data_IF_547179428378
#
_entry.id   IF_547179428378
#
_cell.length_a   1.000
_cell.length_b   1.000
_cell.length_c   1.000
_cell.angle_alpha   90.00
_cell.angle_beta   90.00
_cell.angle_gamma   90.00
#
_symmetry.space_group_name_H-M   'P 1'
#
loop_
_entity.id
_entity.type
_entity.pdbx_description
1 polymer ?
#
# COMPACT_ATOMS: atom_id res chain seq x y z
N UNK A 1 4.51 24.01 5.56
CA UNK A 1 3.81 24.58 6.77
C UNK A 1 2.64 23.44 6.70
N UNK A 2 1.67 23.24 7.64
CA UNK A 2 0.57 22.50 7.78
C UNK A 2 -0.32 23.14 6.50
N UNK A 3 -1.32 22.53 5.69
CA UNK A 3 -2.51 23.04 5.45
C UNK A 3 -3.37 23.68 6.51
N UNK A 4 -3.62 23.01 7.72
CA UNK A 4 -4.59 23.40 8.39
C UNK A 4 -4.13 23.90 9.49
N UNK A 5 -4.57 25.16 10.47
CA UNK A 5 -4.16 25.34 11.76
C UNK A 5 -5.23 24.74 12.81
N UNK A 6 -5.21 24.63 13.89
CA UNK A 6 -6.29 24.48 14.93
C UNK A 6 -7.06 25.06 15.04
N UNK A 7 -7.42 26.02 14.87
CA UNK A 7 -8.50 27.50 15.11
C UNK A 7 -9.69 27.01 13.75
N UNK A 8 -8.67 27.08 12.36
CA UNK A 8 -9.60 26.36 11.01
C UNK A 8 -10.05 24.84 11.02
N UNK A 9 -9.48 24.09 11.76
CA UNK A 9 -10.02 22.93 11.68
C UNK A 9 -11.83 23.25 12.90
N UNK A 10 -11.17 23.79 13.81
CA UNK A 10 -12.36 23.93 14.82
C UNK A 10 -13.75 24.80 14.51
N UNK A 11 -13.34 25.57 13.35
CA UNK A 11 -14.04 26.49 12.87
C UNK A 11 -14.77 25.73 11.43
N UNK A 12 -13.80 25.20 11.03
CA UNK A 12 -14.60 24.11 9.68
C UNK A 12 -15.67 23.15 10.13
N UNK A 13 -15.22 22.05 11.37
CA UNK A 13 -16.21 21.58 12.52
C UNK A 13 -17.26 22.24 12.57
N UNK A 14 -17.71 23.39 13.00
CA UNK A 14 -18.45 24.25 13.30
C UNK A 14 -19.24 25.07 12.30
N UNK A 15 -18.96 25.34 10.98
CA UNK A 15 -19.39 25.57 10.07
C UNK A 15 -20.20 24.90 9.65
N UNK A 16 -19.78 22.91 9.32
CA UNK A 16 -20.09 22.27 8.67
C UNK A 16 -21.35 21.24 9.43
N UNK A 17 -21.15 21.82 10.95
CA UNK A 17 -22.09 20.80 11.46
C UNK A 17 -21.61 19.00 11.97
N UNK A 18 -20.11 19.50 11.83
CA UNK A 18 -19.50 18.10 12.03
C UNK A 18 -19.79 17.87 13.77
N UNK A 19 -20.17 16.55 14.01
CA UNK A 19 -20.46 16.10 15.14
C UNK A 19 -19.65 15.16 16.04
N UNK A 20 -19.39 14.24 15.10
CA UNK A 20 -18.50 13.24 15.34
C UNK A 20 -16.91 13.11 14.56
N UNK A 21 -15.94 12.52 15.46
CA UNK A 21 -14.73 12.61 14.61
C UNK A 21 -13.99 11.60 14.73
N UNK A 22 -13.62 11.06 13.95
CA UNK A 22 -12.75 10.01 13.97
C UNK A 22 -11.41 10.32 14.05
N UNK A 23 -10.60 9.89 15.38
CA UNK A 23 -9.54 10.04 15.17
C UNK A 23 -8.41 8.25 14.43
N UNK A 24 -7.64 8.48 13.71
CA UNK A 24 -7.90 7.13 12.88
C UNK A 24 -6.54 7.25 12.82
N UNK A 25 -5.62 5.59 13.21
CA UNK A 25 -4.70 5.08 12.95
C UNK A 25 -4.57 3.78 12.33
N UNK A 26 -3.21 3.10 12.25
CA UNK A 26 -2.80 1.90 11.41
C UNK A 26 -2.26 1.04 12.31
N UNK A 27 -2.73 -0.36 12.41
CA UNK A 27 -1.76 -1.63 13.25
C UNK A 27 -0.57 -1.92 12.43
N UNK A 28 0.40 -2.57 12.87
CA UNK A 28 1.10 -3.31 12.06
C UNK A 28 0.95 -3.53 10.82
N UNK A 29 -0.15 -4.59 10.78
CA UNK A 29 -0.73 -5.15 10.24
C UNK A 29 -1.32 -4.74 8.79
N UNK A 30 -1.70 -3.33 8.90
CA UNK A 30 -2.20 -2.58 8.10
C UNK A 30 -3.89 -2.30 8.11
N UNK A 31 -4.19 -2.76 9.29
CA UNK A 31 -5.79 -2.63 9.56
C UNK A 31 -5.39 -1.12 10.11
N UNK A 32 -6.56 -0.66 9.61
CA UNK A 32 -7.06 0.77 10.38
C UNK A 32 -7.90 0.60 11.48
N UNK A 33 -7.74 1.37 12.44
CA UNK A 33 -8.45 1.48 13.45
C UNK A 33 -8.91 3.04 13.37
N UNK A 34 -9.48 3.20 14.45
CA UNK A 34 -10.22 4.57 14.98
C UNK A 34 -10.91 4.21 16.83
N UNK A 35 -10.53 5.93 16.90
CA UNK A 35 -11.24 6.55 18.63
C UNK A 35 -12.13 7.32 18.17
N UNK A 36 -13.76 7.41 18.53
CA UNK A 36 -14.57 8.27 18.08
C UNK A 36 -14.78 9.08 18.93
N UNK A 37 -14.47 10.70 18.63
CA UNK A 37 -14.84 11.49 19.90
C UNK A 37 -16.16 12.32 19.31
N UNK A 38 -16.99 12.81 19.88
CA UNK A 38 -17.73 14.28 19.70
C UNK A 38 -16.68 15.52 19.62
N UNK A 39 -17.42 16.59 18.79
CA UNK A 39 -17.34 17.81 19.32
C UNK A 39 -16.36 18.41 20.15
N UNK A 40 -17.30 18.68 21.14
CA UNK A 40 -16.45 18.88 22.47
C UNK A 40 -15.51 18.54 22.84
N UNK A 41 -15.22 17.45 22.41
CA UNK A 41 -13.76 16.69 22.77
C UNK A 41 -12.34 17.03 21.52
N UNK A 42 -13.08 17.60 20.44
CA UNK A 42 -11.99 17.83 19.12
C UNK A 42 -10.70 19.05 19.73
N UNK A 43 -11.31 20.00 20.73
CA UNK A 43 -10.09 20.82 21.05
C UNK A 43 -8.91 20.25 21.76
N UNK A 44 -9.64 19.00 22.75
CA UNK A 44 -8.75 18.70 23.47
C UNK A 44 -7.49 17.24 22.58
N UNK A 45 -8.48 16.76 21.75
CA UNK A 45 -7.77 16.04 20.71
C UNK A 45 -6.88 16.97 20.35
N UNK A 46 -7.09 18.57 19.36
CA UNK A 46 -5.70 19.02 18.72
C UNK A 46 -4.66 19.08 19.36
N UNK A 47 -5.01 19.51 20.42
CA UNK A 47 -4.00 19.55 21.53
C UNK A 47 -3.07 17.90 22.16
N UNK A 48 -3.23 17.11 21.62
CA UNK A 48 -2.63 15.67 22.05
C UNK A 48 -3.08 15.00 22.89
N UNK A 49 -4.09 15.28 23.41
CA UNK A 49 -4.27 15.46 24.80
C UNK A 49 -5.54 13.92 24.73
N UNK A 50 -5.95 13.15 23.49
CA UNK A 50 -6.72 12.14 23.53
C UNK A 50 -6.04 10.71 23.63
N UNK A 51 -5.75 10.46 24.92
CA UNK A 51 -5.21 9.13 25.44
C UNK A 51 -6.20 7.54 25.29
N UNK A 52 -5.74 6.23 25.09
CA UNK A 52 -6.49 5.06 24.36
C UNK A 52 -5.58 4.21 24.94
N UNK A 53 -6.54 2.95 24.85
CA UNK A 53 -5.85 1.65 25.60
C UNK A 53 -5.29 0.80 24.23
N UNK A 54 -3.99 1.00 23.94
CA UNK A 54 -3.25 0.00 23.25
C UNK A 54 -3.40 -1.34 23.29
N UNK A 55 -3.50 -2.22 24.59
CA UNK A 55 -2.80 -3.80 24.46
C UNK A 55 -4.02 -4.49 24.19
N UNK A 56 -5.04 -4.17 23.73
CA UNK A 56 -6.20 -4.61 22.83
C UNK A 56 -5.82 -4.84 21.33
N UNK A 57 -4.97 -4.31 20.81
CA UNK A 57 -4.53 -3.88 19.58
C UNK A 57 -3.16 -4.77 18.97
N UNK A 58 -3.41 -5.49 17.92
CA UNK A 58 -2.71 -6.59 17.72
C UNK A 58 -1.18 -6.15 16.89
N UNK A 59 -0.05 -6.74 17.94
CA UNK A 59 1.34 -5.91 17.58
C UNK A 59 1.69 -4.45 18.23
N UNK A 60 0.40 -4.09 19.04
CA UNK A 60 0.94 -2.57 19.64
C UNK A 60 1.72 -2.62 21.40
N UNK A 61 0.96 -3.31 22.19
CA UNK A 61 1.85 -3.13 23.73
C UNK A 61 1.32 -3.84 24.28
N UNK A 62 1.97 -4.20 25.54
CA UNK A 62 1.33 -5.16 26.47
C UNK A 62 0.69 -4.56 27.79
N UNK A 63 -0.26 -5.48 28.53
CA UNK A 63 -1.34 -4.68 29.17
C UNK A 63 -0.48 -4.00 30.04
N UNK A 64 0.65 -3.89 30.10
CA UNK A 64 1.41 -3.34 31.66
C UNK A 64 2.06 -1.55 30.90
N UNK A 65 1.95 -1.70 29.78
CA UNK A 65 2.22 -0.33 29.29
C UNK A 65 1.44 0.17 28.66
N UNK A 66 -0.36 -0.04 28.41
CA UNK A 66 -1.25 0.24 27.63
C UNK A 66 -1.67 1.58 27.12
N UNK A 67 -1.19 2.37 28.24
CA UNK A 67 -1.99 4.04 28.41
C UNK A 67 -1.00 4.70 26.88
N UNK A 68 -1.93 5.13 25.67
CA UNK A 68 -0.89 5.20 24.39
C UNK A 68 -1.56 6.79 24.26
N UNK A 69 -1.18 7.23 23.05
CA UNK A 69 -1.78 9.08 23.07
C UNK A 69 -1.63 8.86 21.41
N UNK A 70 -2.95 9.62 20.86
CA UNK A 70 -2.96 10.26 19.46
C UNK A 70 -2.26 11.49 18.98
N UNK A 71 -1.83 11.71 18.17
CA UNK A 71 -1.16 13.01 18.24
C UNK A 71 -1.95 13.19 16.54
N UNK A 72 -3.00 14.15 16.16
CA UNK A 72 -3.43 13.88 14.97
C UNK A 72 -2.61 14.69 14.25
N UNK A 73 -2.80 14.17 12.50
CA UNK A 73 -1.97 15.29 11.83
C UNK A 73 -3.01 16.16 11.20
N UNK A 74 -2.71 17.53 11.09
CA UNK A 74 -4.15 18.70 11.06
C UNK A 74 -4.07 18.24 9.41
N UNK A 75 -3.31 18.04 8.54
CA UNK A 75 -3.45 18.07 7.02
C UNK A 75 -4.25 17.21 6.40
N UNK A 76 -4.53 16.12 7.26
CA UNK A 76 -5.63 15.18 7.21
C UNK A 76 -6.69 15.44 7.05
N UNK A 77 -7.26 16.45 7.99
CA UNK A 77 -8.88 16.88 8.24
C UNK A 77 -9.29 17.05 7.24
N UNK A 78 -10.60 15.84 7.28
CA UNK A 78 -11.46 15.74 5.96
C UNK A 78 -13.32 15.25 6.89
N UNK A 79 -13.81 15.81 5.95
CA UNK A 79 -15.51 15.87 6.20
C UNK A 79 -15.96 14.45 5.58
N UNK A 80 -16.75 13.18 6.02
CA UNK A 80 -16.52 12.00 5.15
C UNK A 80 -17.86 12.86 4.07
N UNK A 81 -17.50 12.73 2.80
CA UNK A 81 -18.92 12.88 1.82
C UNK A 81 -20.22 12.28 2.30
N UNK A 82 -19.89 11.28 2.13
CA UNK A 82 -21.30 9.92 2.30
C UNK A 82 -22.20 10.36 3.23
N UNK A 83 -21.57 11.22 4.32
CA UNK A 83 -22.75 11.98 5.56
C UNK A 83 -23.29 12.95 5.36
N UNK A 84 -23.36 13.54 4.16
CA UNK A 84 -23.87 14.95 4.31
C UNK A 84 -24.89 15.00 4.31
N UNK A 85 -26.26 14.30 4.26
CA UNK A 85 -27.22 14.64 4.54
C UNK A 85 -27.91 14.02 6.12
N UNK A 86 -27.29 13.86 6.70
CA UNK A 86 -27.67 13.67 8.03
C UNK A 86 -27.52 14.98 9.05
N UNK A 87 -28.15 14.94 9.99
CA UNK A 87 -28.15 16.11 10.70
C UNK A 87 -26.54 16.10 11.76
N UNK A 88 -25.78 15.14 11.68
CA UNK A 88 -24.66 15.46 12.29
C UNK A 88 -22.95 14.93 11.63
N UNK A 89 -22.31 15.37 10.88
CA UNK A 89 -21.49 15.15 10.02
C UNK A 89 -20.28 14.56 10.57
N UNK A 90 -19.78 13.71 10.11
CA UNK A 90 -18.53 13.56 10.33
C UNK A 90 -17.14 13.57 10.04
N UNK A 91 -16.34 14.08 10.38
CA UNK A 91 -14.88 14.10 10.21
C UNK A 91 -13.95 12.46 10.70
N UNK A 92 -12.81 13.04 10.12
CA UNK A 92 -11.60 12.42 10.59
C UNK A 92 -10.36 13.34 10.46
N UNK A 93 -9.57 12.88 11.15
CA UNK A 93 -7.78 13.25 11.07
C UNK A 93 -7.23 11.99 11.22
N UNK A 94 -5.84 11.47 10.84
CA UNK A 94 -5.13 10.42 11.09
C UNK A 94 -4.44 10.97 11.96
N UNK A 95 -3.78 10.04 12.88
CA UNK A 95 -2.95 10.42 13.89
C UNK A 95 -1.82 9.36 13.62
N UNK A 96 -0.44 9.90 14.35
CA UNK A 96 0.87 9.49 14.68
C UNK A 96 0.55 9.01 15.96
N UNK A 97 1.30 7.53 16.10
CA UNK A 97 0.74 7.02 17.71
C UNK A 97 1.95 7.27 18.98
N UNK A 98 1.49 7.52 19.82
CA UNK A 98 2.75 7.95 21.07
C UNK A 98 2.91 7.09 22.41
N UNK A 99 3.67 7.12 22.79
CA UNK A 99 3.75 6.34 24.14
C UNK A 99 2.89 7.13 25.69
N UNK A 100 3.04 6.34 26.80
CA UNK A 100 2.45 7.09 27.75
C UNK A 100 2.68 8.37 27.87
N UNK A 101 4.35 8.47 27.95
CA UNK A 101 4.67 9.75 28.27
C UNK A 101 4.01 10.97 27.47
N UNK A 102 3.32 10.73 26.47
CA UNK A 102 2.93 11.68 25.50
C UNK A 102 4.14 12.69 24.81
N UNK A 103 5.29 12.19 24.37
CA UNK A 103 6.30 13.03 23.91
C UNK A 103 7.01 11.94 23.38
N UNK A 104 7.27 10.21 23.57
CA UNK A 104 7.57 9.49 22.36
C UNK A 104 7.30 9.06 21.48
N UNK A 105 7.19 8.82 20.04
CA UNK A 105 7.02 8.37 19.01
C UNK A 105 6.47 6.88 19.24
N UNK A 106 5.83 6.09 19.32
CA UNK A 106 5.19 4.87 19.42
C UNK A 106 6.42 3.72 18.48
N UNK A 107 7.39 3.07 18.38
CA UNK A 107 7.81 2.27 17.59
C UNK A 107 7.11 1.46 17.02
N UNK A 108 6.19 0.86 17.16
CA UNK A 108 5.22 -0.23 16.96
C UNK A 108 3.76 0.86 15.85
N UNK A 109 4.48 1.85 15.65
CA UNK A 109 3.56 2.85 14.94
C UNK A 109 3.74 2.90 13.27
N UNK A 110 3.46 1.79 12.17
CA UNK A 110 3.75 2.58 10.93
C UNK A 110 3.79 3.38 10.31
N UNK A 111 2.96 4.40 10.62
CA UNK A 111 3.65 6.18 10.08
C UNK A 111 4.59 6.14 10.82
N UNK A 112 4.92 6.49 12.21
CA UNK A 112 6.21 6.54 12.07
C UNK A 112 7.13 5.76 12.03
N UNK A 113 7.12 4.84 11.42
CA UNK A 113 8.43 3.97 10.58
C UNK A 113 8.93 4.80 9.13
N UNK A 114 7.25 4.50 8.73
CA UNK A 114 7.44 5.73 7.57
C UNK A 114 8.47 7.07 7.43
N UNK A 115 7.61 7.88 8.46
CA UNK A 115 8.21 8.77 8.84
C UNK A 115 10.01 9.00 9.00
N UNK A 116 10.51 8.17 10.08
CA UNK A 116 11.71 8.14 10.42
C UNK A 116 12.58 7.96 8.73
N UNK A 117 11.97 7.26 8.13
CA UNK A 117 12.95 7.09 6.80
C UNK A 117 12.75 8.47 5.63
N UNK A 118 11.38 8.91 5.57
CA UNK A 118 11.15 10.26 5.27
C UNK A 118 12.51 11.44 5.72
N UNK A 119 12.84 11.36 6.81
CA UNK A 119 13.64 12.05 7.40
C UNK A 119 14.92 12.34 7.03
N UNK A 120 15.25 10.46 6.66
CA UNK A 120 16.59 10.25 6.09
C UNK A 120 17.19 10.53 4.77
N UNK A 121 15.88 10.34 3.62
CA UNK A 121 15.60 10.97 2.82
C UNK A 121 15.89 12.39 2.49
N UNK A 122 15.03 13.03 3.48
CA UNK A 122 15.46 14.53 3.70
C UNK A 122 16.95 15.42 3.76
N UNK A 123 17.01 14.72 4.70
CA UNK A 123 19.06 14.88 5.26
C UNK A 123 19.98 14.51 4.21
N UNK A 124 19.28 14.08 3.01
CA UNK A 124 20.06 13.64 1.76
C UNK A 124 19.69 14.16 0.65
N UNK A 125 18.48 15.35 0.99
CA UNK A 125 18.43 16.24 -0.10
C UNK A 125 17.74 16.14 -0.99
N UNK A 126 16.42 14.67 -0.62
CA UNK A 126 15.55 14.09 -1.53
C UNK A 126 13.96 14.11 -0.94
N UNK A 127 12.85 14.33 -1.83
CA UNK A 127 11.50 14.19 -1.53
C UNK A 127 10.98 12.95 -2.26
N UNK A 128 10.84 12.18 -1.57
CA UNK A 128 9.96 10.65 -2.10
C UNK A 128 8.49 11.05 -2.56
N UNK A 129 8.40 10.12 -3.68
CA UNK A 129 7.10 10.59 -4.36
C UNK A 129 6.65 9.41 -4.82
N UNK A 130 5.08 9.40 -4.45
CA UNK A 130 4.46 7.53 -4.56
C UNK A 130 3.19 7.61 -5.43
N UNK A 131 2.99 6.72 -6.45
CA UNK A 131 1.43 6.74 -7.36
C UNK A 131 1.08 5.78 -7.30
N UNK A 132 0.27 4.88 -6.12
CA UNK A 132 0.05 3.50 -6.35
C UNK A 132 -0.92 3.23 -7.63
N UNK A 133 -1.17 2.39 -8.11
CA UNK A 133 -2.40 1.57 -8.98
C UNK A 133 -2.78 0.77 -7.72
N UNK A 134 -3.60 0.56 -7.50
CA UNK A 134 -4.73 -0.07 -6.55
C UNK A 134 -6.06 -0.80 -7.01
N UNK A 135 -5.33 -1.80 -7.54
CA UNK A 135 -6.93 -2.72 -7.77
C UNK A 135 -7.63 -3.59 -6.93
N UNK A 136 -8.90 -3.43 -7.36
CA UNK A 136 -10.11 -4.46 -6.00
C UNK A 136 -10.97 -5.04 -6.92
N UNK A 137 -11.67 -6.63 -6.37
CA UNK A 137 -12.84 -6.58 -6.71
C UNK A 137 -14.07 -6.42 -5.89
N UNK A 138 -15.34 -6.32 -7.21
CA UNK A 138 -16.45 -6.19 -6.31
C UNK A 138 -17.67 -7.49 -6.39
N UNK A 139 -17.80 -7.49 -5.50
CA UNK A 139 -18.35 -9.33 -5.27
C UNK A 139 -19.89 -8.90 -4.96
N UNK A 140 -21.24 -10.01 -5.36
CA UNK A 140 -22.31 -9.66 -4.93
C UNK A 140 -22.54 -10.35 -3.59
N UNK A 141 -23.30 -9.88 -3.06
CA UNK A 141 -23.65 -10.68 -1.30
C UNK A 141 -24.79 -11.64 -1.72
N UNK A 142 -24.53 -12.60 -0.80
CA UNK A 142 -25.82 -13.80 -1.11
C UNK A 142 -26.78 -12.94 -0.30
N UNK A 143 -28.22 -14.18 -0.48
CA UNK A 143 -29.45 -13.28 -0.01
C UNK A 143 -29.56 -13.10 1.94
N UNK A 144 -28.62 -13.78 2.17
CA UNK A 144 -28.68 -13.20 4.19
C UNK A 144 -27.21 -12.12 4.21
N UNK A 145 -27.15 -11.41 3.14
CA UNK A 145 -25.95 -10.72 2.75
C UNK A 145 -24.07 -10.56 3.18
N UNK A 146 -23.87 -11.74 3.07
CA UNK A 146 -22.66 -12.57 2.58
C UNK A 146 -21.79 -11.89 1.45
N UNK A 147 -20.57 -11.46 2.13
CA UNK A 147 -19.77 -11.91 1.07
C UNK A 147 -19.58 -13.22 0.12
N UNK A 148 -19.92 -12.96 -1.43
CA UNK A 148 -19.43 -14.29 -2.25
C UNK A 148 -18.24 -14.19 -3.29
N UNK A 149 -17.95 -14.92 -3.59
CA UNK A 149 -16.66 -14.74 -5.25
C UNK A 149 -17.72 -14.26 -6.10
N UNK A 150 -18.96 -14.19 -6.52
CA UNK A 150 -19.31 -14.03 -7.45
C UNK A 150 -19.80 -13.02 -8.54
N UNK A 151 -18.81 -12.84 -9.27
CA UNK A 151 -19.08 -11.48 -10.05
C UNK A 151 -20.80 -10.77 -10.25
N UNK A 152 -20.65 -9.60 -10.88
CA UNK A 152 -22.14 -8.98 -10.97
C UNK A 152 -21.71 -8.87 -12.45
N UNK A 153 -20.61 -9.09 -13.42
CA UNK A 153 -20.50 -8.48 -14.77
C UNK A 153 -19.71 -9.98 -15.22
N UNK A 154 -19.17 -9.62 -16.31
CA UNK A 154 -18.82 -10.77 -17.46
C UNK A 154 -17.62 -9.81 -18.21
N UNK A 155 -17.15 -8.97 -17.79
CA UNK A 155 -16.29 -7.71 -18.46
C UNK A 155 -15.37 -8.17 -18.49
N UNK A 156 -14.15 -7.33 -19.24
CA UNK A 156 -12.41 -7.20 -19.04
C UNK A 156 -12.39 -5.99 -19.44
N UNK A 157 -11.17 -5.79 -19.44
CA UNK A 157 -10.14 -4.87 -19.65
C UNK A 157 -10.71 -3.76 -20.35
N UNK A 158 -11.11 -2.37 -19.67
CA UNK A 158 -11.46 -1.63 -20.39
C UNK A 158 -13.48 -1.65 -20.71
N UNK A 159 -13.88 -2.89 -20.76
CA UNK A 159 -15.42 -2.70 -21.09
C UNK A 159 -16.29 -1.61 -20.45
N UNK A 160 -17.17 -1.64 -20.84
CA UNK A 160 -18.23 -0.27 -19.95
C UNK A 160 -19.53 -0.73 -20.25
N UNK A 161 -20.35 -0.08 -19.12
CA UNK A 161 -21.65 -0.54 -18.90
C UNK A 161 -22.77 -0.67 -20.51
N UNK A 162 -22.93 -1.58 -20.87
CA UNK A 162 -23.87 -2.66 -19.99
C UNK A 162 -23.24 -3.71 -19.74
N UNK A 163 -21.77 -4.53 -20.19
CA UNK A 163 -21.23 -5.43 -19.68
C UNK A 163 -20.15 -5.21 -18.33
N UNK A 164 -19.92 -3.92 -17.99
CA UNK A 164 -19.44 -3.77 -16.89
C UNK A 164 -20.63 -3.06 -16.02
N UNK A 165 -21.07 -3.44 -14.55
CA UNK A 165 -21.74 -3.54 -13.81
C UNK A 165 -20.86 -2.62 -12.13
N UNK A 166 -19.95 -2.63 -12.59
CA UNK A 166 -19.33 -2.25 -11.33
C UNK A 166 -19.09 -0.28 -11.40
N UNK A 167 -19.51 0.19 -12.90
CA UNK A 167 -19.09 1.58 -13.30
C UNK A 167 -19.73 2.54 -12.58
N UNK A 168 -20.72 1.99 -12.19
CA UNK A 168 -22.06 3.13 -11.46
C UNK A 168 -21.04 3.54 -9.47
N UNK A 169 -20.61 2.46 -9.23
CA UNK A 169 -19.83 2.09 -8.10
C UNK A 169 -18.78 3.26 -7.91
N UNK A 170 -17.81 2.90 -9.01
CA UNK A 170 -16.90 2.83 -9.32
C UNK A 170 -16.69 5.04 -9.10
N UNK A 171 -17.89 5.56 -10.19
CA UNK A 171 -18.02 6.63 -10.76
C UNK A 171 -18.44 7.03 -9.08
N UNK A 172 -19.01 6.76 -8.58
CA UNK A 172 -19.56 7.07 -7.10
C UNK A 172 -18.62 7.30 -6.13
N UNK A 173 -17.46 6.35 -6.21
CA UNK A 173 -16.37 6.03 -5.42
C UNK A 173 -14.86 7.64 -5.84
N UNK A 174 -14.99 7.62 -7.06
CA UNK A 174 -14.41 8.98 -7.52
C UNK A 174 -15.00 9.82 -7.31
N UNK A 175 -16.11 10.22 -7.56
CA UNK A 175 -16.75 11.74 -6.80
C UNK A 175 -16.69 11.98 -5.52
N UNK A 176 -16.24 10.45 -4.66
CA UNK A 176 -16.03 10.83 -3.36
C UNK A 176 -14.83 11.31 -2.55
N UNK A 177 -13.84 10.76 -3.82
CA UNK A 177 -12.41 10.85 -3.83
C UNK A 177 -12.05 11.97 -4.00
N UNK A 178 -12.69 12.58 -4.59
CA UNK A 178 -12.36 14.23 -5.39
C UNK A 178 -12.78 14.75 -4.24
N UNK A 179 -14.10 15.24 -3.89
CA UNK A 179 -14.61 15.87 -2.59
C UNK A 179 -13.76 15.42 -1.85
N UNK A 180 -13.08 14.37 -1.12
CA UNK A 180 -12.26 14.64 -0.07
C UNK A 180 -10.84 14.80 -0.41
N UNK A 181 -10.26 15.38 -1.94
CA UNK A 181 -9.10 15.94 -2.20
C UNK A 181 -7.70 15.19 -2.98
N UNK A 182 -8.93 13.86 -3.39
CA UNK A 182 -7.90 13.46 -4.46
C UNK A 182 -7.95 13.97 -5.82
N UNK A 183 -7.11 13.58 -7.03
CA UNK A 183 -7.16 14.23 -8.33
C UNK A 183 -6.93 12.54 -8.50
N UNK A 184 -8.22 12.49 -9.36
CA UNK A 184 -8.54 11.00 -9.88
C UNK A 184 -7.99 10.99 -11.26
N UNK A 185 -7.16 10.06 -11.70
CA UNK A 185 -6.51 10.11 -12.95
C UNK A 185 -6.91 9.14 -14.22
N UNK A 186 -7.31 7.64 -13.31
CA UNK A 186 -8.23 6.69 -14.42
C UNK A 186 -8.96 6.22 -13.69
N UNK A 187 -10.38 5.74 -13.99
CA UNK A 187 -10.86 4.78 -13.52
C UNK A 187 -11.64 3.85 -14.68
N UNK A 188 -11.20 2.77 -14.49
CA UNK A 188 -11.54 1.31 -15.59
C UNK A 188 -12.19 -0.17 -14.56
N UNK A 189 -12.62 -1.04 -15.72
CA UNK A 189 -12.82 -2.38 -15.86
C UNK A 189 -11.24 -2.48 -15.84
N UNK A 190 -10.92 -3.93 -15.14
CA UNK A 190 -9.66 -4.69 -15.48
C UNK A 190 -9.97 -5.65 -15.88
N UNK A 191 -8.71 -6.40 -16.50
CA UNK A 191 -8.76 -7.84 -17.03
C UNK A 191 -9.75 -9.08 -16.51
N UNK A 192 -10.52 -9.60 -15.28
CA UNK A 192 -10.61 -9.97 -14.54
C UNK A 192 -11.99 -9.96 -13.83
N UNK A 193 -13.25 -10.56 -14.55
CA UNK A 193 -14.41 -10.61 -14.13
C UNK A 193 -15.00 -9.83 -12.94
N UNK A 194 -15.47 -8.97 -12.89
CA UNK A 194 -15.85 -7.79 -11.45
C UNK A 194 -14.48 -7.28 -10.66
N UNK A 195 -13.06 -7.19 -11.41
CA UNK A 195 -11.91 -6.25 -11.45
C UNK A 195 -12.31 -4.59 -11.58
N UNK A 196 -11.30 -4.43 -10.60
CA UNK A 196 -11.54 -2.48 -11.03
C UNK A 196 -10.23 -1.85 -10.36
N UNK A 197 -10.18 -1.22 -11.45
CA UNK A 197 -9.16 -0.14 -10.86
C UNK A 197 -9.45 1.63 -11.26
N UNK A 198 -8.90 2.00 -9.84
CA UNK A 198 -8.93 3.65 -9.75
C UNK A 198 -7.43 3.94 -9.21
N UNK A 199 -6.73 4.74 -10.29
CA UNK A 199 -5.84 5.43 -10.35
C UNK A 199 -6.06 6.85 -9.60
N UNK A 200 -5.33 7.53 -8.43
CA UNK A 200 -5.62 8.97 -7.94
C UNK A 200 -3.87 9.08 -8.24
N UNK A 201 -3.04 10.87 -8.59
CA UNK A 201 -2.29 11.31 -8.93
C UNK A 201 -1.48 11.16 -7.58
N UNK A 202 -0.23 11.28 -7.90
CA UNK A 202 0.59 10.36 -6.75
C UNK A 202 0.76 11.80 -5.97
N UNK A 203 1.74 11.65 -4.85
CA UNK A 203 1.78 12.70 -3.87
C UNK A 203 3.24 12.34 -3.01
N UNK A 204 3.66 13.30 -2.06
CA UNK A 204 4.74 13.17 -1.24
C UNK A 204 4.23 11.64 -0.49
N UNK A 205 5.03 10.72 0.08
CA UNK A 205 4.86 9.39 0.15
C UNK A 205 4.33 9.32 1.57
N UNK A 206 3.85 10.10 2.28
CA UNK A 206 3.10 10.32 3.57
C UNK A 206 1.72 10.57 3.35
N UNK A 207 1.35 11.42 2.57
CA UNK A 207 -0.02 11.40 1.84
C UNK A 207 -0.58 10.60 1.53
N UNK A 208 0.25 10.10 0.56
CA UNK A 208 0.08 8.72 -0.56
C UNK A 208 -0.27 7.43 0.60
N UNK A 209 0.24 7.44 1.55
CA UNK A 209 -0.01 6.07 2.30
C UNK A 209 -0.86 6.40 2.85
N UNK A 210 -1.50 7.69 3.20
CA UNK A 210 -2.50 7.75 4.15
C UNK A 210 -3.79 8.22 3.33
N UNK A 211 -3.84 8.71 1.80
CA UNK A 211 -4.85 8.48 0.89
C UNK A 211 -4.39 6.53 0.31
N UNK A 212 -3.72 5.95 0.21
CA UNK A 212 -4.64 4.47 0.18
C UNK A 212 -4.86 3.66 1.59
N UNK A 213 -4.77 4.25 2.58
CA UNK A 213 -5.49 3.65 3.81
C UNK A 213 -7.26 4.57 3.55
N UNK A 214 -7.09 5.21 3.48
CA UNK A 214 -8.30 6.28 3.40
C UNK A 214 -9.14 5.37 1.98
N UNK A 215 -8.66 5.47 0.87
CA UNK A 215 -9.08 5.02 -0.24
C UNK A 215 -9.74 3.25 -0.15
N UNK A 216 -9.11 2.57 0.49
CA UNK A 216 -9.69 1.21 0.83
C UNK A 216 -11.11 1.24 1.66
N UNK A 217 -10.88 2.22 2.58
CA UNK A 217 -12.34 2.60 3.48
C UNK A 217 -13.50 3.19 2.68
N UNK A 218 -13.39 4.33 1.39
CA UNK A 218 -14.11 4.57 0.53
C UNK A 218 -14.32 3.54 -0.56
N UNK A 219 -13.77 2.92 -1.04
CA UNK A 219 -14.32 1.66 -2.12
C UNK A 219 -15.09 0.77 -1.04
N UNK A 220 -15.03 0.27 -0.07
CA UNK A 220 -15.78 -0.69 0.91
C UNK A 220 -16.87 -0.10 0.90
N UNK A 221 -16.88 1.54 1.31
CA UNK A 221 -18.31 2.29 2.41
C UNK A 221 -18.82 2.17 0.99
N UNK A 222 -18.43 2.52 -0.57
CA UNK A 222 -19.70 2.68 -1.61
C UNK A 222 -19.99 1.66 -2.48
N UNK A 223 -19.11 0.20 -1.97
CA UNK A 223 -20.02 -1.09 -2.48
C UNK A 223 -20.89 -1.14 -1.73
N UNK A 224 -21.06 -1.58 0.04
CA UNK A 224 -21.72 -1.71 0.86
C UNK A 224 -23.00 -0.45 0.05
N UNK A 225 -22.85 0.33 -0.42
CA UNK A 225 -24.28 1.66 -0.57
C UNK A 225 -25.02 0.93 -2.09
N UNK A 226 -24.17 0.45 -2.62
CA UNK A 226 -24.29 -0.41 -3.55
C UNK A 226 -24.56 -2.04 -4.01
N UNK A 227 -25.26 -2.22 -2.42
CA UNK A 227 -25.14 -3.91 -2.29
C UNK A 227 -24.23 -4.66 -2.78
N UNK A 228 -22.75 -4.33 -2.99
CA UNK A 228 -21.40 -4.86 -3.23
C UNK A 228 -20.77 -5.20 -2.25
N UNK A 229 -19.89 -6.22 -2.18
CA UNK A 229 -18.33 -6.07 -1.53
C UNK A 229 -17.34 -5.95 -2.08
N UNK A 230 -16.92 -4.97 -1.97
CA UNK A 230 -15.55 -4.90 -1.83
C UNK A 230 -14.43 -5.79 -1.35
N UNK A 231 -13.51 -6.37 -1.90
CA UNK A 231 -12.19 -7.01 -1.65
C UNK A 231 -11.09 -6.62 -2.09
N UNK A 232 -9.99 -6.12 -1.64
CA UNK A 232 -8.68 -6.19 -2.08
C UNK A 232 -7.92 -7.60 -1.69
N UNK A 233 -8.40 -8.65 -1.56
CA UNK A 233 -7.55 -9.78 -1.44
C UNK A 233 -6.83 -10.51 -3.39
N UNK A 234 -5.70 -10.52 -3.14
CA UNK A 234 -4.67 -10.31 -4.09
C UNK A 234 -5.15 -11.72 -5.43
N UNK A 235 -5.64 -12.98 -4.64
CA UNK A 235 -6.28 -13.62 -5.63
C UNK A 235 -7.39 -14.46 -5.26
N UNK A 236 -8.72 -13.36 -5.59
CA UNK A 236 -10.26 -14.05 -4.64
C UNK A 236 -10.33 -15.27 -5.71
N UNK A 237 -10.16 -15.29 -6.60
CA UNK A 237 -10.48 -16.52 -7.67
C UNK A 237 -9.46 -17.49 -7.94
N UNK A 238 -9.58 -18.68 -8.58
CA UNK A 238 -8.44 -19.57 -9.16
C UNK A 238 -8.85 -18.78 -10.77
N UNK A 239 -7.86 -18.98 -11.65
CA UNK A 239 -8.00 -19.47 -13.28
C UNK A 239 -7.73 -17.72 -13.43
N UNK A 240 -7.64 -16.72 -13.17
CA UNK A 240 -8.41 -15.19 -13.30
C UNK A 240 -7.34 -14.27 -12.92
N UNK A 241 -6.99 -13.31 -13.52
CA UNK A 241 -5.42 -12.27 -13.01
C UNK A 241 -6.18 -11.85 -11.73
N UNK A 242 -5.83 -11.64 -10.42
CA UNK A 242 -5.57 -11.29 -9.45
C UNK A 242 -5.24 -9.31 -9.01
N UNK A 243 -5.20 -8.67 -8.17
CA UNK A 243 -5.25 -7.79 -8.00
C UNK A 243 -3.32 -7.13 -7.08
N UNK A 244 -3.06 -6.17 -7.85
CA UNK A 244 -2.03 -5.82 -7.71
C UNK A 244 -2.37 -4.21 -7.16
N UNK A 245 -1.37 -3.83 -6.51
CA UNK A 245 -0.68 -2.42 -6.46
C UNK A 245 0.83 -1.78 -6.61
N UNK A 246 0.68 -1.68 -8.21
CA UNK A 246 1.76 -1.37 -8.57
C UNK A 246 2.35 0.34 -8.32
N UNK A 247 3.35 0.22 -7.29
CA UNK A 247 3.90 1.02 -6.79
C UNK A 247 5.02 2.22 -7.53
N UNK A 248 4.33 3.15 -7.94
CA UNK A 248 5.09 4.04 -8.85
C UNK A 248 5.92 5.23 -7.81
N UNK A 249 7.29 4.94 -7.85
CA UNK A 249 8.38 5.88 -7.18
C UNK A 249 9.13 6.25 -8.06
N UNK A 250 9.67 7.86 -7.19
CA UNK A 250 10.30 8.97 -8.00
C UNK A 250 11.01 9.65 -6.62
N UNK A 251 12.59 9.97 -6.48
CA UNK A 251 12.53 11.11 -6.20
C UNK A 251 12.64 12.31 -6.74
N UNK A 252 12.51 13.81 -5.58
CA UNK A 252 12.49 15.02 -6.69
C UNK A 252 13.84 15.15 -5.05
N UNK A 253 14.58 16.71 -6.02
CA UNK A 253 15.56 17.38 -5.09
C UNK A 253 15.71 18.86 -5.85
N UNK A 254 16.31 19.95 -5.02
CA UNK A 254 16.26 20.88 -5.72
C UNK A 254 18.07 21.50 -6.38
N UNK A 255 17.82 22.16 -7.01
CA UNK A 255 18.97 22.25 -8.38
C UNK A 255 19.56 24.04 -7.52
N UNK A 256 20.69 24.02 -8.08
CA UNK A 256 21.24 24.84 -7.77
C UNK A 256 20.57 26.20 -8.32
N UNK A 257 20.13 26.06 -8.78
CA UNK A 257 18.79 27.45 -8.71
C UNK A 257 17.35 27.36 -7.95
N UNK A 258 17.21 26.64 -7.01
CA UNK A 258 16.08 26.24 -5.93
C UNK A 258 14.85 25.72 -6.73
N UNK A 259 14.96 24.95 -7.96
CA UNK A 259 13.63 25.02 -8.36
C UNK A 259 13.98 23.18 -8.29
N UNK A 260 13.14 23.21 -7.92
CA UNK A 260 12.31 21.47 -7.90
C UNK A 260 12.69 20.37 -9.15
N UNK A 261 13.46 19.42 -9.24
CA UNK A 261 13.69 18.34 -10.18
C UNK A 261 13.43 17.20 -10.13
N UNK A 262 13.24 16.40 -11.13
CA UNK A 262 13.12 14.90 -10.97
C UNK A 262 14.73 14.10 -10.87
N UNK A 263 14.94 13.60 -9.80
CA UNK A 263 16.58 13.04 -9.35
C UNK A 263 16.73 11.84 -10.27
N UNK A 264 15.78 11.28 -10.62
CA UNK A 264 15.76 10.34 -11.90
C UNK A 264 16.01 10.45 -13.17
N UNK A 265 15.72 11.28 -13.59
CA UNK A 265 15.80 12.02 -15.05
C UNK A 265 17.27 12.12 -15.05
N UNK A 266 17.73 11.81 -16.12
CA UNK A 266 19.33 12.57 -17.30
C UNK A 266 18.97 12.79 -18.75
N UNK A 267 18.87 14.04 -19.08
CA UNK A 267 18.37 13.75 -20.12
C UNK A 267 19.86 13.50 -21.60
N UNK A 268 20.89 13.58 -21.03
CA UNK A 268 22.68 12.95 -20.95
C UNK A 268 22.54 11.54 -21.60
N UNK A 269 21.56 10.63 -20.21
CA UNK A 269 21.94 9.25 -20.83
C UNK A 269 21.03 8.54 -21.55
N UNK A 270 21.02 7.61 -21.87
CA UNK A 270 21.05 6.78 -23.27
C UNK A 270 19.28 6.50 -23.04
N UNK A 271 19.26 5.85 -21.80
CA UNK A 271 17.92 5.38 -21.46
C UNK A 271 17.05 6.66 -21.16
N UNK A 272 17.48 7.87 -20.91
CA UNK A 272 17.11 8.99 -19.94
C UNK A 272 17.17 9.00 -18.43
N UNK A 273 17.30 7.66 -17.32
CA UNK A 273 17.65 7.69 -16.48
C UNK A 273 18.75 8.01 -15.75
N UNK A 274 18.97 8.90 -14.60
CA UNK A 274 20.47 9.33 -13.92
C UNK A 274 20.96 8.18 -13.64
N UNK A 275 22.26 8.10 -13.15
CA UNK A 275 22.78 7.42 -11.85
C UNK A 275 22.21 7.07 -10.56
N UNK A 276 21.31 8.00 -9.91
CA UNK A 276 20.23 7.99 -8.69
C UNK A 276 19.45 7.19 -9.01
N UNK A 277 18.27 6.76 -10.92
CA UNK A 277 17.38 5.68 -10.76
C UNK A 277 18.20 4.28 -10.76
N UNK A 278 19.39 4.49 -11.15
CA UNK A 278 20.27 3.12 -11.51
C UNK A 278 20.77 2.73 -10.00
N UNK A 279 20.97 3.49 -9.13
CA UNK A 279 21.22 3.22 -7.39
C UNK A 279 20.00 2.97 -7.10
N UNK A 280 19.25 3.19 -7.03
CA UNK A 280 17.71 3.36 -6.42
C UNK A 280 16.63 1.70 -6.61
N UNK A 281 17.13 1.40 -8.23
CA UNK A 281 16.37 0.20 -9.00
C UNK A 281 17.49 -1.09 -7.66
N UNK A 282 18.56 -0.81 -8.19
CA UNK A 282 19.55 -1.72 -7.63
C UNK A 282 19.08 -2.07 -5.82
N UNK A 283 18.86 -0.94 -5.48
CA UNK A 283 18.50 -1.04 -4.00
C UNK A 283 17.36 -1.97 -3.42
N UNK A 284 16.46 -1.50 -4.59
CA UNK A 284 15.08 -2.07 -4.33
C UNK A 284 15.72 -3.74 -4.74
N UNK A 285 15.57 -3.82 -5.92
CA UNK A 285 16.61 -5.81 -6.59
C UNK A 285 16.90 -6.41 -5.31
N UNK A 286 18.11 -4.82 -4.75
CA UNK A 286 18.75 -6.62 -3.60
C UNK A 286 18.19 -6.55 -2.58
N UNK A 287 16.90 -5.98 -1.59
CA UNK A 287 16.72 -6.06 -0.73
C UNK A 287 15.15 -6.77 -0.81
N UNK A 288 14.54 -6.88 -2.22
CA UNK A 288 13.23 -7.05 -2.98
C UNK A 288 12.90 -8.61 -1.91
N UNK A 289 13.40 -9.54 -1.88
CA UNK A 289 12.96 -10.98 -1.25
C UNK A 289 12.45 -10.69 0.45
N UNK A 290 13.16 -9.84 1.07
CA UNK A 290 12.97 -9.63 2.27
C UNK A 290 11.58 -8.61 2.16
N UNK A 291 11.82 -7.69 1.49
CA UNK A 291 10.35 -6.85 1.12
C UNK A 291 9.24 -7.55 1.41
N UNK A 292 9.30 -8.45 0.06
CA UNK A 292 7.72 -9.18 0.18
C UNK A 292 7.02 -9.60 0.82
N UNK A 293 7.67 -9.88 2.18
CA UNK A 293 6.56 -10.29 3.53
C UNK A 293 5.95 -8.97 3.80
N UNK A 294 6.49 -8.10 3.44
CA UNK A 294 5.69 -6.59 3.23
C UNK A 294 4.88 -6.34 2.36
N UNK A 295 5.08 -6.33 1.31
CA UNK A 295 4.41 -6.38 0.21
C UNK A 295 3.13 -6.82 -0.35
N UNK A 296 4.19 -8.23 0.18
CA UNK A 296 2.99 -9.30 0.07
C UNK A 296 2.39 -10.09 1.13
N UNK A 297 1.81 -9.27 1.90
CA UNK A 297 1.72 -10.31 3.43
C UNK A 297 1.01 -11.47 3.86
N UNK A 298 0.01 -11.72 2.48
CA UNK A 298 -0.54 -13.02 2.78
C UNK A 298 -0.59 -14.22 1.93
N UNK A 299 -0.91 -15.59 2.75
CA UNK A 299 -0.84 -16.64 2.17
C UNK A 299 -1.54 -16.75 0.50
N UNK A 300 -2.62 -15.88 0.20
CA UNK A 300 -3.24 -15.22 -0.52
C UNK A 300 -2.20 -14.73 -2.00
N UNK A 301 -1.65 -13.72 -1.64
CA UNK A 301 -0.79 -13.17 -2.33
C UNK A 301 0.32 -13.88 -3.13
N UNK A 302 0.75 -15.35 -2.74
CA UNK A 302 1.72 -16.29 -2.87
C UNK A 302 0.70 -16.52 -4.35
N UNK A 303 -1.32 -16.43 -4.59
CA UNK A 303 -1.16 -17.38 -5.43
C UNK A 303 -1.40 -16.50 -6.78
N UNK A 304 -1.37 -14.87 -6.34
CA UNK A 304 -1.44 -13.68 -7.56
C UNK A 304 -0.11 -13.73 -7.87
N UNK A 305 1.59 -14.27 -6.98
CA UNK A 305 2.94 -14.09 -7.54
C UNK A 305 2.97 -15.19 -8.39
N UNK A 306 2.10 -16.10 -9.21
CA UNK A 306 2.70 -17.05 -10.65
C UNK A 306 2.64 -16.95 -11.84
N UNK A 307 3.22 -17.22 -12.60
CA UNK A 307 3.53 -17.33 -14.24
C UNK A 307 2.21 -17.12 -14.84
N UNK A 308 1.98 -16.74 -15.75
CA UNK A 308 1.33 -16.56 -16.48
C UNK A 308 -0.52 -15.25 -16.45
N UNK A 309 -0.17 -15.12 -14.88
CA UNK A 309 -0.77 -14.11 -14.78
C UNK A 309 -0.75 -12.60 -14.65
N UNK A 310 0.17 -11.63 -15.29
CA UNK A 310 0.48 -10.67 -15.18
C UNK A 310 1.22 -10.32 -14.29
N UNK A 311 1.57 -11.06 -13.06
CA UNK A 311 2.23 -10.95 -11.86
C UNK A 311 3.71 -11.07 -12.21
N UNK A 312 4.24 -10.09 -11.85
CA UNK A 312 6.07 -10.29 -11.94
C UNK A 312 6.40 -11.57 -10.91
N UNK A 313 7.29 -12.53 -10.76
CA UNK A 313 7.62 -13.61 -10.15
C UNK A 313 9.20 -14.12 -10.23
N UNK A 314 9.99 -12.92 -11.09
CA UNK A 314 11.33 -12.76 -11.53
C UNK A 314 11.87 -11.27 -11.41
N UNK A 315 12.90 -11.20 -10.54
CA UNK A 315 14.08 -10.46 -10.19
C UNK A 315 14.36 -9.66 -11.01
N UNK A 316 13.80 -9.01 -11.61
CA UNK A 316 14.68 -8.28 -13.05
C UNK A 316 13.92 -6.90 -13.08
N UNK A 317 14.55 -5.57 -14.28
CA UNK A 317 14.20 -4.55 -14.25
C UNK A 317 14.26 -4.23 -15.88
N UNK A 318 13.03 -3.59 -16.27
CA UNK A 318 13.41 -3.64 -17.86
C UNK A 318 12.30 -2.06 -18.29
N UNK A 319 13.15 -1.34 -19.30
CA UNK A 319 12.11 -0.25 -19.72
C UNK A 319 10.78 -1.04 -20.67
N UNK A 320 10.96 -1.97 -21.32
CA UNK A 320 9.90 -2.28 -22.54
C UNK A 320 9.11 -3.79 -22.11
N UNK A 321 9.64 -4.50 -20.76
CA UNK A 321 9.21 -5.93 -20.95
C UNK A 321 8.19 -5.11 -19.67
N UNK A 322 6.79 -5.89 -19.68
CA UNK A 322 5.62 -5.37 -18.94
C UNK A 322 5.58 -6.80 -17.69
N UNK A 323 6.51 -7.56 -18.10
CA UNK A 323 6.59 -9.03 -16.80
C UNK A 323 7.79 -8.74 -15.80
N UNK A 324 8.19 -7.90 -16.12
CA UNK A 324 9.31 -7.53 -14.79
C UNK A 324 8.73 -7.18 -13.40
N UNK A 325 9.70 -7.43 -12.76
CA UNK A 325 9.78 -6.85 -11.30
C UNK A 325 9.61 -5.20 -11.21
N UNK A 326 10.38 -4.54 -11.72
CA UNK A 326 10.57 -3.10 -11.59
C UNK A 326 10.66 -2.56 -13.10
N UNK A 327 9.68 -1.99 -13.45
CA UNK A 327 9.10 -1.52 -14.67
C UNK A 327 10.00 0.28 -14.67
N UNK A 328 10.44 0.58 -16.00
CA UNK A 328 10.33 1.87 -16.31
C UNK A 328 9.02 2.47 -17.23
N UNK A 329 8.30 3.24 -16.83
CA UNK A 329 7.06 3.64 -17.70
C UNK A 329 8.21 4.66 -18.73
N UNK A 330 7.22 4.57 -19.88
CA UNK A 330 8.08 5.48 -21.08
C UNK A 330 8.55 7.12 -20.22
N UNK A 331 7.27 7.77 -19.78
CA UNK A 331 7.79 9.03 -18.84
C UNK A 331 8.87 9.56 -18.91
N UNK A 332 9.05 10.61 -19.49
CA UNK A 332 10.64 11.24 -18.87
C UNK A 332 10.76 13.11 -18.17
N UNK A 333 11.79 13.20 -17.91
CA UNK A 333 11.83 14.49 -17.17
C UNK A 333 11.12 14.17 -15.86
N UNK A 334 10.10 15.55 -15.32
CA UNK A 334 9.73 15.16 -14.02
C UNK A 334 8.86 14.18 -14.07
N UNK A 335 8.07 13.47 -15.18
CA UNK A 335 7.32 12.23 -14.74
C UNK A 335 8.24 10.37 -14.94
N UNK A 336 9.59 11.22 -15.07
CA UNK A 336 10.75 9.53 -14.62
C UNK A 336 10.40 8.96 -13.34
N UNK A 337 9.69 7.73 -13.62
CA UNK A 337 9.93 6.79 -12.60
C UNK A 337 10.05 5.32 -12.45
N UNK A 338 10.21 4.83 -11.30
CA UNK A 338 10.29 3.09 -11.26
C UNK A 338 9.30 2.39 -10.84
N UNK A 339 8.58 1.61 -11.10
CA UNK A 339 7.79 1.00 -11.23
C UNK A 339 7.92 -0.03 -10.32
N UNK A 340 7.29 -0.59 -9.27
CA UNK A 340 7.41 -2.02 -8.72
C UNK A 340 5.96 -2.70 -8.51
N UNK A 341 6.04 -3.59 -9.40
CA UNK A 341 4.71 -4.23 -9.65
C UNK A 341 4.73 -5.88 -8.79
N UNK A 342 5.41 -5.99 -8.01
CA UNK A 342 4.89 -7.17 -6.75
C UNK A 342 4.06 -6.79 -5.60
N UNK A 343 4.31 -5.69 -5.49
CA UNK A 343 3.00 -5.30 -3.80
C UNK A 343 1.52 -5.75 -4.24
N UNK A 344 1.13 -5.83 -3.48
CA UNK A 344 -0.75 -5.88 -3.46
C UNK A 344 -1.07 -4.90 -2.35
N UNK A 345 -2.64 -5.10 -2.66
CA UNK A 345 -3.48 -4.35 -1.70
C UNK A 345 -3.53 -4.90 -0.44
N UNK A 346 -3.24 -5.40 -0.11
CA UNK A 346 -3.15 -6.14 1.46
C UNK A 346 -2.45 -5.34 2.15
N UNK A 347 -1.18 -5.16 1.80
CA UNK A 347 0.17 -4.59 2.15
C UNK A 347 -0.94 -3.24 3.11
N UNK A 348 0.44 -3.47 4.63
CA UNK A 348 0.22 -2.10 4.81
C UNK A 348 1.51 -0.74 4.29
N UNK A 349 0.80 0.02 3.59
CA UNK A 349 0.78 1.20 3.02
C UNK A 349 2.58 1.77 3.11
N UNK A 350 2.18 2.06 4.74
CA UNK A 350 3.59 2.58 5.85
C UNK A 350 4.58 2.06 5.65
N UNK A 351 4.60 0.80 5.30
CA UNK A 351 5.95 -0.57 5.98
C UNK A 351 6.19 -0.49 4.38
N UNK A 352 5.21 -0.60 3.31
CA UNK A 352 5.71 -1.13 2.34
C UNK A 352 6.71 -0.09 1.46
N UNK A 353 6.19 1.22 1.67
CA UNK A 353 6.49 2.19 1.21
C UNK A 353 7.97 3.11 1.94
N UNK A 354 8.07 2.48 3.26
CA UNK A 354 9.14 2.82 4.20
C UNK A 354 10.07 1.92 3.64
N UNK A 355 10.19 0.79 3.51
CA UNK A 355 11.23 -0.49 2.76
C UNK A 355 11.63 0.02 1.57
N UNK A 356 10.13 0.13 0.98
CA UNK A 356 11.60 0.65 -0.97
C UNK A 356 12.09 2.22 -0.58
N UNK A 357 11.50 2.88 0.29
CA UNK A 357 12.30 4.22 -0.03
C UNK A 357 13.54 3.96 0.51
N UNK A 358 13.77 3.78 1.84
CA UNK A 358 15.19 2.91 2.39
C UNK A 358 15.69 2.10 1.62
N UNK A 359 15.51 1.21 0.94
CA UNK A 359 16.19 0.30 0.06
C UNK A 359 16.79 0.86 -0.98
N UNK A 360 15.87 1.89 -1.46
CA UNK A 360 16.29 3.12 -2.90
C UNK A 360 17.54 3.68 -2.61
N UNK A 361 17.47 4.55 -0.73
CA UNK A 361 18.49 5.09 -0.38
C UNK A 361 19.65 3.93 -0.18
N UNK A 362 19.58 3.06 0.42
CA UNK A 362 20.62 2.42 0.18
C UNK A 362 21.72 2.02 -0.75
N UNK A 363 20.78 1.76 -2.08
CA UNK A 363 21.09 1.73 -3.58
C UNK A 363 22.33 2.80 -3.60
N UNK A 364 21.91 4.26 -3.21
CA UNK A 364 22.15 5.45 -3.59
C UNK A 364 23.41 5.82 -2.44
N UNK A 365 23.37 5.21 -1.14
CA UNK A 365 24.03 5.73 -0.78
C UNK A 365 25.72 4.62 -0.82
N UNK A 366 25.52 3.39 -1.21
CA UNK A 366 26.33 2.33 -1.66
C UNK A 366 26.73 2.46 -3.25
N UNK A 367 26.73 3.25 -3.77
CA UNK A 367 26.59 3.46 -5.43
C UNK A 367 26.48 2.11 -5.70
N UNK A 368 25.73 1.50 -5.49
CA UNK A 368 24.94 0.03 -6.44
C UNK A 368 24.61 0.66 -7.73
N UNK A 369 24.74 -0.92 -8.45
CA UNK A 369 24.70 -0.83 -9.98
C UNK A 369 23.99 -2.06 -10.34
N UNK A 370 22.47 -1.94 -10.51
CA UNK A 370 21.80 -2.82 -11.24
C UNK A 370 22.40 -3.52 -12.13
N UNK A 371 21.88 -5.21 -11.75
CA UNK A 371 22.15 -6.17 -13.40
C UNK A 371 22.13 -5.54 -14.75
N UNK A 372 22.31 -5.85 -15.80
CA UNK A 372 21.60 -5.29 -17.14
C UNK A 372 20.08 -5.29 -16.96
N UNK A 373 19.54 -4.72 -17.89
CA UNK A 373 17.88 -4.54 -17.99
C UNK A 373 17.33 -5.64 -18.90
N UNK A 374 16.44 -6.33 -18.51
CA UNK A 374 15.89 -7.59 -18.89
C UNK A 374 14.39 -7.52 -20.37
N UNK A 375 15.17 -7.08 -21.66
CA UNK A 375 14.10 -6.56 -22.65
C UNK A 375 13.51 -7.97 -23.44
N UNK A 376 13.70 -8.92 -22.96
CA UNK A 376 12.92 -10.41 -23.34
C UNK A 376 12.03 -10.95 -22.24
N UNK A 377 11.15 -11.75 -22.91
CA UNK A 377 10.02 -12.37 -21.70
C UNK A 377 11.05 -13.91 -21.22
N UNK A 378 11.19 -13.38 -19.83
CA UNK A 378 11.73 -14.17 -19.10
C UNK A 378 11.25 -15.51 -18.97
N UNK A 379 9.65 -15.76 -19.04
CA UNK A 379 9.07 -16.63 -18.73
C UNK A 379 9.45 -17.82 -19.56
N UNK A 380 10.40 -17.97 -21.10
CA UNK A 380 10.60 -18.71 -21.88
C UNK A 380 11.82 -19.32 -21.63
N UNK A 381 12.16 -18.65 -20.46
CA UNK A 381 14.16 -19.55 -20.11
C UNK A 381 13.30 -20.37 -19.12
N UNK A 382 14.23 -21.62 -19.98
CA UNK A 382 14.67 -22.97 -18.63
C UNK A 382 15.43 -22.35 -17.55
N UNK A 383 15.10 -23.38 -16.61
CA UNK A 383 15.51 -23.25 -15.19
C UNK A 383 17.37 -22.75 -15.27
N UNK A 384 17.49 -23.71 -16.31
CA UNK A 384 19.17 -24.01 -16.39
C UNK A 384 19.67 -22.49 -16.84
N UNK A 385 18.69 -21.75 -17.72
CA UNK A 385 18.97 -20.68 -18.50
C UNK A 385 18.76 -19.58 -17.31
N UNK A 386 18.08 -19.27 -16.42
CA UNK A 386 17.70 -18.72 -15.47
C UNK A 386 19.30 -18.46 -14.12
N UNK A 387 19.46 -19.84 -14.56
CA UNK A 387 20.67 -19.82 -13.45
C UNK A 387 21.95 -19.10 -13.77
N UNK A 388 22.05 -19.61 -14.82
CA UNK A 388 23.31 -19.32 -15.69
C UNK A 388 23.53 -17.84 -15.71
N UNK A 389 22.18 -17.00 -16.08
CA UNK A 389 21.81 -15.30 -15.75
C UNK A 389 21.65 -14.98 -15.03
N UNK A 390 22.05 -15.48 -13.80
CA UNK A 390 21.99 -15.04 -12.03
C UNK A 390 20.44 -14.48 -11.94
N UNK A 391 19.27 -14.74 -12.71
CA UNK A 391 17.59 -14.20 -12.46
C UNK A 391 17.42 -15.13 -11.27
N UNK A 392 17.22 -14.69 -10.28
CA UNK A 392 16.72 -14.85 -9.30
C UNK A 392 14.74 -15.36 -9.52
N UNK A 393 14.06 -15.64 -8.36
CA UNK A 393 12.95 -15.73 -8.23
C UNK A 393 12.48 -14.90 -6.88
N UNK A 394 11.68 -14.16 -6.42
CA UNK A 394 10.47 -13.98 -5.16
C UNK A 394 9.94 -15.19 -4.88
N UNK A 395 10.08 -15.05 -3.25
CA UNK A 395 9.47 -16.45 -2.55
C UNK A 395 8.34 -16.63 -3.11
N UNK A 396 8.00 -17.91 -3.33
CA UNK A 396 6.78 -18.92 -4.16
C UNK A 396 6.00 -18.75 -2.92
N UNK A 397 5.93 -18.69 -1.36
CA UNK A 397 5.06 -18.72 0.05
C UNK A 397 5.43 -17.58 0.53
N UNK A 398 4.55 -17.61 1.88
CA UNK A 398 4.55 -16.59 3.28
C UNK A 398 5.48 -17.35 3.13
N UNK A 399 5.68 -18.60 4.08
CA UNK A 399 7.08 -19.02 5.01
C UNK A 399 8.55 -18.64 4.21
N UNK A 400 8.44 -18.59 2.71
CA UNK A 400 9.41 -18.20 1.97
C UNK A 400 9.94 -16.98 2.50
N UNK A 401 8.91 -16.24 1.84
CA UNK A 401 8.90 -14.41 2.05
C UNK A 401 9.17 -14.16 3.50
N UNK A 402 9.09 -14.58 4.72
CA UNK A 402 9.31 -14.73 6.10
C UNK A 402 10.94 -14.92 6.57
N UNK A 403 11.00 -16.30 5.79
CA UNK A 403 12.22 -16.64 5.66
C UNK A 403 13.64 -15.46 5.27
N UNK A 404 13.27 -14.82 3.98
CA UNK A 404 13.88 -14.36 3.43
C UNK A 404 14.10 -12.84 4.39
N UNK A 405 12.72 -12.45 4.66
CA UNK A 405 12.86 -11.16 5.74
C UNK A 405 13.70 -11.52 6.76
N UNK A 406 13.37 -12.52 7.40
CA UNK A 406 14.55 -12.56 8.70
C UNK A 406 16.02 -12.74 8.32
N UNK A 407 16.16 -13.24 6.88
CA UNK A 407 17.78 -13.40 6.46
C UNK A 407 18.45 -12.11 6.22
N UNK A 408 17.41 -11.21 6.06
CA UNK A 408 17.78 -9.62 5.64
C UNK A 408 17.72 -8.63 6.69
N UNK A 409 19.02 -8.39 7.25
CA UNK A 409 19.16 -7.65 8.41
C UNK A 409 19.00 -6.24 8.03
N UNK A 410 18.59 -5.80 7.16
CA UNK A 410 18.10 -4.39 6.49
C UNK A 410 16.64 -4.57 6.64
N UNK A 411 16.06 -5.17 6.95
CA UNK A 411 14.58 -5.17 6.90
C UNK A 411 14.13 -5.03 8.51
N UNK A 412 14.68 -5.31 9.44
CA UNK A 412 14.99 -5.68 10.63
C UNK A 412 15.48 -4.24 11.15
N UNK A 413 16.47 -3.68 10.53
CA UNK A 413 16.81 -1.94 10.90
C UNK A 413 16.18 -0.72 10.58
N UNK A 414 15.62 -0.93 9.64
CA UNK A 414 14.30 0.12 9.16
C UNK A 414 13.06 0.19 9.87
N UNK A 415 12.31 -1.71 9.76
CA UNK A 415 11.03 -1.75 10.51
C UNK A 415 11.34 -1.52 12.19
N UNK A 416 12.55 -1.38 12.64
CA UNK A 416 12.80 -1.62 14.04
C UNK A 416 12.11 -3.09 14.45
N UNK A 417 12.83 -3.21 15.77
CA UNK A 417 13.12 -4.45 16.47
C UNK A 417 11.29 -4.55 16.86
N UNK A 418 10.25 -3.54 17.68
CA UNK A 418 9.03 -4.02 18.05
C UNK A 418 8.60 -4.32 16.61
N UNK A 419 7.96 -3.67 15.57
CA UNK A 419 7.72 -3.83 14.18
C UNK A 419 7.89 -5.31 13.55
N UNK A 420 9.45 -5.27 13.71
CA UNK A 420 9.97 -6.61 12.99
C UNK A 420 9.49 -7.79 13.94
N UNK A 421 9.29 -8.18 15.06
CA UNK A 421 9.33 -9.01 15.85
C UNK A 421 7.75 -9.26 16.09
N UNK A 422 6.40 -8.19 16.05
CA UNK A 422 5.83 -8.32 16.20
C UNK A 422 4.72 -8.71 14.83
N UNK A 423 5.36 -8.31 13.69
CA UNK A 423 5.08 -8.65 12.42
C UNK A 423 5.55 -10.02 11.75
N UNK A 424 6.59 -10.33 12.22
CA UNK A 424 7.09 -11.94 11.80
C UNK A 424 6.53 -13.11 12.69
N UNK A 425 6.01 -12.99 14.06
CA UNK A 425 5.46 -13.30 14.65
C UNK A 425 4.14 -13.74 14.45
N UNK A 426 3.07 -12.40 14.25
CA UNK A 426 2.19 -12.24 13.45
C UNK A 426 1.63 -13.51 11.97
N UNK A 427 2.97 -13.18 11.09
CA UNK A 427 3.21 -13.76 9.57
C UNK A 427 3.31 -15.52 9.99
N UNK A 428 3.84 -15.54 11.01
CA UNK A 428 4.34 -17.20 11.31
C UNK A 428 2.93 -17.96 12.07
N UNK A 429 2.01 -17.24 12.42
CA UNK A 429 0.90 -17.54 12.89
C UNK A 429 0.15 -17.85 12.29
N UNK A 430 -0.10 -17.15 11.08
CA UNK A 430 -1.11 -16.93 9.62
C UNK A 430 -0.38 -18.06 8.83
N UNK A 431 0.69 -18.67 8.15
CA UNK A 431 1.15 -19.26 7.74
C UNK A 431 0.96 -21.02 8.02
N UNK A 432 1.27 -20.87 9.63
CA UNK A 432 1.23 -22.07 10.80
C UNK A 432 -0.41 -22.55 10.52
N UNK A 433 -1.04 -22.04 11.34
CA UNK A 433 -2.54 -21.74 10.58
C UNK A 433 -2.93 -22.57 9.34
N UNK A 434 -2.71 -21.90 8.47
CA UNK A 434 -3.11 -22.35 6.69
C UNK A 434 -2.37 -23.20 6.56
N UNK A 435 -1.13 -23.74 6.43
CA UNK A 435 -0.46 -24.99 6.25
C UNK A 435 -0.80 -26.53 6.23
N UNK A 436 -2.06 -26.18 8.17
CA UNK A 436 -2.23 -27.02 9.05
C UNK A 436 -4.10 -27.42 8.20
N UNK A 437 -4.60 -26.43 7.82
CA UNK A 437 -5.98 -26.63 6.84
C UNK A 437 -6.01 -27.60 5.67
N UNK A 438 -6.87 -28.56 5.95
CA UNK A 438 -7.31 -29.25 4.89
C UNK A 438 -8.22 -28.64 3.52
N UNK A 439 -7.99 -28.42 2.47
CA UNK A 439 -8.07 -27.56 1.50
C UNK A 439 -9.63 -28.73 0.81
N UNK A 440 -10.25 -28.26 0.18
CA UNK A 440 -11.42 -29.01 -0.92
C UNK A 440 -10.93 -29.57 -1.63
N UNK A 441 -9.71 -28.76 -2.61
CA UNK A 441 -9.06 -29.18 -3.52
C UNK A 441 -8.36 -30.90 -3.11
N UNK A 442 -8.05 -30.69 -2.24
CA UNK A 442 -7.08 -31.88 -1.52
C UNK A 442 -8.01 -32.83 -0.73
N UNK A 443 -9.18 -32.78 -0.67
CA UNK A 443 -10.15 -33.65 -0.18
C UNK A 443 -10.71 -34.25 -1.95
N UNK A 444 -10.89 -33.37 -3.18
CA UNK A 444 -11.68 -33.73 -4.63
C UNK A 444 -10.34 -34.75 -4.78
N UNK A 445 -9.27 -34.07 -4.39
CA UNK A 445 -7.68 -34.78 -5.08
C UNK A 445 -7.75 -36.38 -4.64
N UNK A 446 -7.44 -36.37 -2.92
CA UNK A 446 -7.02 -37.55 -2.55
C UNK A 446 -7.57 -38.13 -2.20
N UNK A 447 -8.83 -37.98 -1.32
CA UNK A 447 -10.07 -39.10 -0.66
C UNK A 447 -10.15 -40.36 -0.86
N UNK A 448 -10.48 -40.68 -2.35
CA UNK A 448 -10.63 -41.65 -3.58
C UNK A 448 -9.68 -42.48 -3.82
N UNK A 449 -8.68 -41.93 -3.88
CA UNK A 449 -7.39 -42.37 -4.78
C UNK A 449 -6.22 -43.15 -3.37
N UNK A 450 -6.67 -42.34 -2.26
CA UNK A 450 -5.20 -43.05 -1.03
C UNK A 450 -6.10 -43.44 0.63
#
# INVERSE_FOLDING_TARGET
MSKYTKEEILKSAEENGVEFIRLQFTDVFGIMKNVAITRSQLEKALDNECMFDGSSIDGFVRIDESDMYLHPDYDTWTIFPWRKHQNAQTARLICSVYCADNETPFLGDPRNVLQKVIDEAAEMGYTFNVGPECEFFLFKLDEDGNPTTTSGDEGGYFDLNPIDHGENCRRDICLALEEMGYTIEASHHEVAEGQHEIDFKFDEVMTTADRVMTFKHVVKTYATKHGLHATFMPKPIYGINGSGMHTNMSLTTTDENGKVVNAFYDPESEDGLSKVAHNFIAGILKHVKGIACYSNPTVNSYKRLVPGYEAPTYIVWSASNRSCLVRIPAARGMGTRVELRCPDPTCNPYLEMALCLAAGLDGIKNNLEPAPAVDYNVFDLSAEELEERGIECLPGSLEEAIAASEADPFIKEIVGDHVFNAYTEGKKAEWDEYRTKVSQWEIDKYMVNY
#
